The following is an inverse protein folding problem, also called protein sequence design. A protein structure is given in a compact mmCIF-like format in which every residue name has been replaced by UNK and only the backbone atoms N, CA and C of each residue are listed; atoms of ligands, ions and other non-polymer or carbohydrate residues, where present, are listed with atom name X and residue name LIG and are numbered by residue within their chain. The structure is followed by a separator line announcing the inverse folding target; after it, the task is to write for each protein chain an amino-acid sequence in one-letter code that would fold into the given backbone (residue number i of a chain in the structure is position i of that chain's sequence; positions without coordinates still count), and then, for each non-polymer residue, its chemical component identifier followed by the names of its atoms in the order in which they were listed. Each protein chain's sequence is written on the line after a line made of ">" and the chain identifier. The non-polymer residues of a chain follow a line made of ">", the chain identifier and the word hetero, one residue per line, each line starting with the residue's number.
data_IF_472956015454
#
_entry.id   IF_472956015454
#
_cell.length_a   1.000
_cell.length_b   1.000
_cell.length_c   1.000
_cell.angle_alpha   90.00
_cell.angle_beta   90.00
_cell.angle_gamma   90.00
#
_symmetry.space_group_name_H-M   'P 1'
#
loop_
_entity.id
_entity.type
_entity.pdbx_description
1 polymer ?
#
# COMPACT_ATOMS: atom_id res chain seq x y z
N UNK A 1 -24.34 -2.27 11.39
CA UNK A 1 -24.02 -2.79 10.35
C UNK A 1 -23.33 -3.56 9.93
N UNK A 2 -24.02 -4.50 9.25
CA UNK A 2 -23.68 -6.11 8.93
C UNK A 2 -22.04 -6.01 8.36
N UNK A 3 -21.38 -7.75 8.91
CA UNK A 3 -20.03 -7.95 9.23
C UNK A 3 -19.57 -7.62 7.40
N UNK A 4 -20.59 -8.12 6.06
CA UNK A 4 -20.52 -8.03 4.97
C UNK A 4 -20.07 -6.57 4.54
N UNK A 5 -21.36 -5.62 5.13
CA UNK A 5 -21.73 -4.55 4.81
C UNK A 5 -20.12 -3.34 5.12
N UNK A 6 -19.99 -3.74 6.41
CA UNK A 6 -18.39 -3.55 6.49
C UNK A 6 -17.53 -3.76 5.89
N UNK A 7 -17.20 -5.10 6.06
CA UNK A 7 -16.06 -5.75 4.97
C UNK A 7 -16.00 -4.88 3.50
N UNK A 8 -16.93 -5.22 2.66
CA UNK A 8 -17.13 -3.97 1.32
C UNK A 8 -16.27 -2.69 1.76
N UNK A 9 -17.01 -2.06 2.37
CA UNK A 9 -16.70 -0.79 2.83
C UNK A 9 -15.12 -0.51 3.24
N UNK A 10 -14.62 -1.05 3.29
CA UNK A 10 -13.70 -1.52 3.83
C UNK A 10 -12.44 -1.74 2.29
N UNK A 11 -12.80 -3.44 1.91
CA UNK A 11 -12.27 -3.80 0.80
C UNK A 11 -12.27 -2.44 -0.32
N UNK A 12 -13.38 -1.75 -0.47
CA UNK A 12 -13.13 -0.41 -1.49
C UNK A 12 -12.40 0.50 -1.11
N UNK A 13 -12.67 0.96 0.20
CA UNK A 13 -11.51 1.78 0.90
C UNK A 13 -10.24 1.87 0.71
N UNK A 14 -9.75 0.45 0.98
CA UNK A 14 -8.22 0.01 1.01
C UNK A 14 -7.39 -0.43 -0.79
N UNK A 15 -8.66 0.33 -1.51
CA UNK A 15 -8.31 -0.42 -2.99
C UNK A 15 -8.27 -1.58 -3.42
N UNK A 16 -8.84 -2.67 -2.70
CA UNK A 16 -8.71 -4.28 -2.81
C UNK A 16 -9.56 -4.76 -4.18
N UNK A 17 -10.63 -4.11 -3.75
CA UNK A 17 -11.82 -4.01 -5.03
C UNK A 17 -10.65 -3.65 -7.12
N UNK A 18 -10.82 -4.89 -7.39
CA UNK A 18 -10.50 -3.92 -9.02
C UNK A 18 -10.99 -2.84 -9.40
N UNK A 19 -12.32 -2.48 -9.17
CA UNK A 19 -12.90 -1.46 -9.78
C UNK A 19 -12.34 0.26 -8.69
N UNK A 20 -11.71 -0.18 -7.25
CA UNK A 20 -11.41 0.62 -6.80
C UNK A 20 -9.36 0.97 -6.56
N UNK A 21 -8.72 0.06 -7.56
CA UNK A 21 -7.86 0.23 -7.37
C UNK A 21 -7.41 1.70 -7.89
N UNK A 22 -6.16 2.35 -7.42
CA UNK A 22 -5.88 3.58 -7.71
C UNK A 22 -4.67 3.29 -8.94
N UNK A 23 -3.81 4.10 -9.89
CA UNK A 23 -2.83 4.36 -10.81
C UNK A 23 -1.87 4.44 -9.80
N UNK A 24 -1.75 4.53 -8.52
CA UNK A 24 -0.35 5.67 -8.12
C UNK A 24 0.50 4.30 -6.81
N UNK A 25 1.35 4.13 -6.69
CA UNK A 25 1.67 3.21 -5.54
C UNK A 25 1.66 4.44 -4.11
N UNK A 26 1.91 6.00 -4.23
CA UNK A 26 1.98 6.64 -3.42
C UNK A 26 0.40 6.65 -2.76
N UNK A 27 -0.30 7.15 -3.30
CA UNK A 27 -1.81 7.47 -2.96
C UNK A 27 -2.43 5.94 -2.33
N UNK A 28 -2.28 4.35 -2.82
CA UNK A 28 -2.06 3.16 -1.64
C UNK A 28 -1.60 2.98 -0.81
N UNK A 29 -0.58 3.61 -0.89
CA UNK A 29 0.20 4.22 0.30
C UNK A 29 -0.16 4.65 1.80
N UNK A 30 -0.96 6.16 0.79
CA UNK A 30 -1.53 6.98 1.61
C UNK A 30 -2.63 6.55 2.36
N UNK A 31 -3.89 5.69 1.44
CA UNK A 31 -4.92 5.32 2.05
C UNK A 31 -4.60 3.77 3.13
N UNK A 32 -3.46 3.74 2.98
CA UNK A 32 -3.22 2.50 4.33
C UNK A 32 -2.79 3.10 5.50
N UNK A 33 -2.13 4.24 5.69
CA UNK A 33 -1.45 5.04 6.23
C UNK A 33 0.01 4.34 5.97
N UNK A 34 0.32 4.22 5.22
CA UNK A 34 1.92 3.80 4.80
C UNK A 34 1.57 1.74 5.11
N UNK A 35 2.31 1.46 3.93
CA UNK A 35 2.41 -0.68 4.28
C UNK A 35 3.64 -0.88 5.38
N UNK A 36 3.29 -2.28 5.52
CA UNK A 36 4.25 -2.47 6.66
C UNK A 36 5.58 -2.84 5.84
N UNK A 37 6.48 -2.36 5.92
CA UNK A 37 8.09 -2.66 5.69
C UNK A 37 8.93 -3.67 5.99
N UNK A 38 8.86 -4.48 7.03
CA UNK A 38 9.88 -5.11 7.56
C UNK A 38 10.42 -6.18 6.71
N UNK A 39 10.13 -6.74 5.75
CA UNK A 39 10.31 -7.38 4.66
C UNK A 39 10.48 -6.55 3.34
N UNK A 40 11.42 -6.56 3.04
CA UNK A 40 11.09 -5.66 1.19
C UNK A 40 10.61 -5.91 0.62
N UNK A 41 10.15 -7.42 0.29
CA UNK A 41 8.96 -8.00 -0.69
C UNK A 41 7.37 -7.55 0.16
N UNK A 42 6.93 -7.22 0.78
CA UNK A 42 5.88 -6.66 1.51
C UNK A 42 5.11 -5.65 0.98
N UNK A 43 6.30 -4.19 0.64
CA UNK A 43 6.06 -3.20 -0.11
C UNK A 43 5.60 -2.96 -1.23
N UNK A 44 6.39 -3.97 -2.32
CA UNK A 44 5.56 -4.48 -3.29
C UNK A 44 4.34 -4.85 -3.27
N UNK A 45 4.25 -6.29 -2.71
CA UNK A 45 3.20 -7.12 -2.98
C UNK A 45 2.14 -5.93 -2.37
N UNK A 46 2.06 -5.42 -1.38
CA UNK A 46 1.07 -3.87 -0.54
C UNK A 46 0.89 -3.48 -1.91
N UNK A 47 1.38 -2.59 -2.25
CA UNK A 47 1.55 -2.01 -3.79
C UNK A 47 0.39 -2.25 -4.56
N UNK A 48 1.06 -3.47 -5.08
CA UNK A 48 0.50 -4.48 -6.34
C UNK A 48 -0.72 -4.66 -6.03
N UNK A 49 -1.50 -5.09 -4.26
CA UNK A 49 -2.65 -5.55 -4.66
C UNK A 49 -4.11 -4.35 -4.85
N UNK A 50 -2.66 -3.06 -4.55
CA UNK A 50 -4.00 -1.71 -4.31
C UNK A 50 -3.71 -1.07 -5.74
N UNK A 51 -2.71 -1.08 -6.34
CA UNK A 51 -2.59 -0.36 -7.45
C UNK A 51 -2.50 -1.11 -8.62
N UNK A 52 -3.46 -0.74 -10.17
CA UNK A 52 -2.66 -1.42 -11.23
C UNK A 52 -1.84 -0.11 -12.14
N UNK A 53 -1.05 -1.15 -12.44
CA UNK A 53 0.03 -0.83 -13.67
C UNK A 53 1.30 -0.36 -12.74
N UNK A 54 1.46 -0.51 -11.66
CA UNK A 54 2.90 -0.51 -11.01
C UNK A 54 3.87 -1.14 -11.38
N UNK A 55 4.80 -1.01 -11.24
CA UNK A 55 6.08 -1.83 -11.33
C UNK A 55 7.11 -2.14 -10.40
N UNK A 56 7.78 -2.70 -10.76
CA UNK A 56 8.75 -2.94 -9.21
C UNK A 56 9.75 -1.45 -9.52
N UNK A 57 10.55 -1.10 -10.65
CA UNK A 57 10.95 -0.28 -11.19
C UNK A 57 10.40 1.29 -10.40
N UNK A 58 8.83 1.27 -10.74
CA UNK A 58 8.34 2.53 -10.62
C UNK A 58 8.12 2.58 -8.98
N UNK A 59 8.38 1.59 -8.33
CA UNK A 59 8.15 1.75 -6.99
C UNK A 59 9.13 1.94 -6.08
N UNK A 60 10.33 1.23 -6.70
CA UNK A 60 11.67 1.71 -6.35
C UNK A 60 12.09 3.32 -6.56
N UNK A 61 11.77 4.04 -7.73
CA UNK A 61 11.59 5.31 -8.21
C UNK A 61 11.14 6.05 -7.04
N UNK A 62 9.69 6.27 -6.64
CA UNK A 62 9.21 6.93 -5.79
C UNK A 62 9.88 6.76 -4.41
N UNK A 63 10.68 5.30 -4.21
CA UNK A 63 11.16 5.14 -2.79
C UNK A 63 12.52 5.93 -2.68
N UNK A 64 13.79 5.90 -3.79
CA UNK A 64 14.73 5.98 -3.57
C UNK A 64 15.69 6.89 -4.20
N UNK A 65 14.81 7.57 -5.60
CA UNK A 65 15.01 8.36 -6.82
C UNK A 65 14.09 9.77 -5.88
N UNK A 66 12.61 9.60 -6.16
CA UNK A 66 11.88 10.96 -5.68
C UNK A 66 11.65 11.04 -4.42
N UNK A 67 11.92 9.87 -3.54
CA UNK A 67 11.43 10.14 -2.00
C UNK A 67 10.06 10.22 -1.90
N UNK A 68 9.44 10.34 -2.33
CA UNK A 68 7.79 10.72 -2.09
C UNK A 68 7.28 9.57 -1.34
N UNK A 69 7.65 8.67 -0.87
CA UNK A 69 7.58 7.18 -0.01
C UNK A 69 9.05 6.98 0.64
N UNK A 70 9.12 7.22 2.37
CA UNK A 70 10.30 7.23 2.82
C UNK A 70 9.87 5.89 4.21
N UNK A 71 11.07 4.72 4.55
CA UNK A 71 10.56 4.16 5.32
C UNK A 71 11.40 4.86 6.79
N UNK A 72 10.14 4.16 7.26
CA UNK A 72 10.60 4.89 8.49
C UNK A 72 10.33 3.97 9.97
N UNK A 73 10.59 3.54 11.40
CA UNK A 73 10.16 3.14 12.32
C UNK A 73 8.70 3.18 12.15
N UNK A 74 7.66 2.87 12.24
CA UNK A 74 6.42 3.05 12.48
C UNK A 74 5.90 2.82 13.45
N UNK A 75 4.61 2.17 13.72
CA UNK A 75 3.85 1.73 14.56
C UNK A 75 4.34 -0.04 14.66
N UNK A 76 4.84 -0.02 16.38
CA UNK A 76 4.64 -1.51 16.60
C UNK A 76 5.92 -2.03 15.75
N UNK A 77 7.25 -1.37 15.60
CA UNK A 77 8.41 -2.34 15.36
C UNK A 77 8.50 -3.16 15.79
N UNK A 78 8.71 -4.01 14.83
CA UNK A 78 9.30 -5.63 14.65
C UNK A 78 10.24 -5.79 15.66
N UNK A 79 10.44 -6.39 17.01
CA UNK A 79 11.37 -6.94 17.48
C UNK A 79 12.33 -7.16 16.41
N UNK A 80 13.94 -6.91 16.36
CA UNK A 80 14.96 -7.40 15.54
C UNK A 80 15.03 -8.82 16.34
#
# INVERSE_FOLDING_TARGET
>A
MEVGERRARLARRHHLLPAARTADPVEAARTMVGPHGTDPGTVFLSAWARASGVTPAGIESVLYDDRALIRILGMRPSSR
#
